data_IF_909421094383
#
_entry.id   IF_909421094383
#
_cell.length_a   1.000
_cell.length_b   1.000
_cell.length_c   1.000
_cell.angle_alpha   90.00
_cell.angle_beta   90.00
_cell.angle_gamma   90.00
#
_symmetry.space_group_name_H-M   'P 1'
#
loop_
_entity.id
_entity.type
_entity.pdbx_description
1 polymer ?
#
# COMPACT_ATOMS: atom_id res chain seq x y z
N UNK A 1 0.24 21.25 3.01
CA UNK A 1 1.45 20.61 2.90
C UNK A 1 1.83 18.75 2.57
N UNK A 2 0.89 18.77 1.56
CA UNK A 2 1.59 17.21 0.17
C UNK A 2 2.42 17.20 -0.18
N UNK A 3 3.22 16.27 0.41
CA UNK A 3 4.62 16.19 -0.14
C UNK A 3 4.70 15.24 -1.75
N UNK A 4 3.76 14.59 -1.82
CA UNK A 4 3.32 14.35 -3.46
C UNK A 4 1.90 13.99 -3.22
N UNK A 5 1.41 14.66 -4.89
CA UNK A 5 -0.19 14.88 -5.33
C UNK A 5 -0.06 13.74 -6.68
N UNK A 6 -0.72 12.94 -7.31
CA UNK A 6 -1.27 12.74 -8.29
C UNK A 6 -2.48 12.74 -8.62
N UNK A 7 -2.77 13.25 -9.73
CA UNK A 7 -4.25 13.30 -10.56
C UNK A 7 -4.53 12.36 -11.46
N UNK A 8 -3.61 11.67 -12.05
CA UNK A 8 -3.89 10.47 -13.13
C UNK A 8 -4.28 9.16 -12.33
N UNK A 9 -4.73 8.30 -13.12
CA UNK A 9 -5.09 7.05 -12.98
C UNK A 9 -3.93 5.79 -13.51
N UNK A 10 -3.58 5.05 -12.79
CA UNK A 10 -2.95 4.11 -12.58
C UNK A 10 -3.58 2.86 -12.74
N UNK A 11 -3.09 2.15 -14.29
CA UNK A 11 -3.66 1.17 -13.86
C UNK A 11 -2.36 0.15 -14.23
N UNK A 12 -2.55 -0.82 -12.95
CA UNK A 12 -1.61 -1.86 -12.86
C UNK A 12 -1.74 -2.97 -13.13
N UNK A 13 -0.89 -3.75 -14.42
CA UNK A 13 -1.35 -5.67 -15.01
C UNK A 13 -0.20 -6.09 -14.56
N UNK A 14 -0.41 -7.25 -13.97
CA UNK A 14 0.61 -8.13 -13.72
C UNK A 14 0.34 -9.92 -13.98
N UNK A 15 0.80 -10.36 -15.15
CA UNK A 15 0.15 -11.62 -15.30
C UNK A 15 1.23 -12.43 -14.02
N UNK A 16 2.01 -12.35 -13.59
CA UNK A 16 2.82 -13.13 -13.02
C UNK A 16 3.44 -12.69 -11.69
N UNK A 17 3.08 -13.05 -10.43
CA UNK A 17 3.55 -12.14 -9.32
C UNK A 17 3.12 -11.48 -9.36
N UNK A 18 3.87 -10.42 -8.17
CA UNK A 18 3.57 -9.15 -7.60
C UNK A 18 4.24 -7.60 -8.50
N UNK A 19 3.80 -6.98 -8.78
CA UNK A 19 4.00 -5.69 -9.51
C UNK A 19 3.82 -4.32 -8.65
N UNK A 20 5.04 -3.57 -9.27
CA UNK A 20 4.94 -2.16 -8.08
C UNK A 20 5.44 -0.93 -9.26
N UNK A 21 4.79 0.13 -8.74
CA UNK A 21 4.51 1.00 -9.30
C UNK A 21 5.49 2.05 -8.33
N UNK A 22 6.80 2.56 -8.16
CA UNK A 22 7.30 3.00 -7.60
C UNK A 22 7.46 4.52 -7.42
N UNK A 23 6.99 5.48 -6.71
CA UNK A 23 7.46 7.00 -6.58
C UNK A 23 7.58 7.54 -5.45
N UNK A 24 8.15 8.58 -5.36
CA UNK A 24 8.46 9.79 -4.49
C UNK A 24 10.55 9.00 -4.15
N UNK A 25 10.70 9.73 -3.37
CA UNK A 25 12.07 9.67 -2.77
C UNK A 25 12.38 8.84 -1.90
N UNK A 26 14.17 8.67 -1.68
CA UNK A 26 14.52 7.68 -0.17
C UNK A 26 14.34 8.49 0.61
N UNK A 27 14.56 9.45 0.73
CA UNK A 27 14.65 10.58 1.69
C UNK A 27 13.46 10.71 2.75
N UNK A 28 11.86 10.24 2.36
CA UNK A 28 10.82 10.83 3.32
C UNK A 28 10.58 9.67 3.59
N UNK A 29 10.68 10.05 5.12
CA UNK A 29 10.36 9.14 6.78
C UNK A 29 9.34 8.92 7.21
N UNK A 30 8.55 10.19 7.59
CA UNK A 30 7.19 9.73 8.43
C UNK A 30 6.22 10.77 7.31
N UNK A 31 5.44 9.67 7.03
CA UNK A 31 4.42 9.95 6.00
C UNK A 31 2.89 9.24 6.24
N UNK A 32 2.18 9.54 5.68
CA UNK A 32 0.89 9.07 5.27
C UNK A 32 0.66 8.97 3.65
N UNK A 33 0.36 7.72 3.29
CA UNK A 33 -0.32 7.54 1.47
C UNK A 33 -1.54 7.25 1.71
N UNK A 34 -2.13 7.79 0.89
CA UNK A 34 -3.22 7.71 0.39
C UNK A 34 -4.31 6.95 -0.68
N UNK A 35 -4.65 6.42 -1.22
CA UNK A 35 -5.25 6.03 -2.47
C UNK A 35 -6.68 5.07 -2.43
N UNK A 36 -7.18 5.68 -3.92
CA UNK A 36 -8.79 4.69 -4.52
C UNK A 36 -7.93 4.07 -5.07
N UNK A 37 -8.17 2.86 -4.62
CA UNK A 37 -8.30 1.42 -5.22
C UNK A 37 -8.81 0.00 -5.64
N UNK A 38 -8.97 0.10 -6.97
CA UNK A 38 -10.07 -0.63 -7.73
C UNK A 38 -9.48 -2.02 -8.42
N UNK A 39 -9.48 -2.84 -7.04
CA UNK A 39 -8.71 -4.69 -8.12
C UNK A 39 -10.14 -4.18 -9.00
N UNK A 40 -10.03 -5.05 -10.27
CA UNK A 40 -10.47 -5.78 -11.12
C UNK A 40 -10.45 -6.65 -11.11
N UNK A 41 -9.51 -7.25 -10.92
CA UNK A 41 -9.39 -8.81 -11.19
C UNK A 41 -7.31 -9.00 -10.38
N UNK A 42 -7.31 -9.35 -9.38
CA UNK A 42 -6.26 -9.42 -8.35
C UNK A 42 -6.16 -11.11 -7.83
N UNK A 43 -4.90 -11.09 -7.22
CA UNK A 43 -5.02 -11.87 -5.92
C UNK A 43 -4.60 -11.26 -5.08
N UNK A 44 -4.01 -9.81 -5.08
CA UNK A 44 -3.97 -8.87 -3.54
C UNK A 44 -3.52 -7.38 -4.86
N UNK A 45 -3.82 -6.49 -3.89
CA UNK A 45 -4.29 -5.04 -4.55
C UNK A 45 -3.54 -3.95 -3.14
N UNK A 46 -3.10 -3.15 -3.51
CA UNK A 46 -3.03 -1.82 -2.14
C UNK A 46 -1.50 -0.94 -2.36
N UNK A 47 -1.70 -0.75 -1.53
CA UNK A 47 -0.26 0.46 -1.50
C UNK A 47 1.32 0.10 -0.69
N UNK A 48 2.32 1.10 -1.17
CA UNK A 48 3.30 0.64 -0.15
C UNK A 48 4.08 1.81 0.11
N UNK A 49 5.03 1.67 1.52
CA UNK A 49 5.56 2.91 2.23
C UNK A 49 6.77 2.51 2.43
N UNK A 50 7.23 3.65 2.89
CA UNK A 50 9.43 3.73 2.74
C UNK A 50 9.82 2.38 2.01
N UNK A 51 9.29 2.28 0.36
CA UNK A 51 10.16 1.43 -0.11
C UNK A 51 11.19 1.77 -0.76
N UNK A 52 11.95 0.99 -0.48
CA UNK A 52 13.55 1.16 -1.76
C UNK A 52 13.87 0.54 -2.19
N UNK A 53 12.87 -0.18 -3.33
CA UNK A 53 12.80 -1.27 -3.83
C UNK A 53 12.05 -2.19 -3.97
N UNK A 54 11.95 -3.14 -5.01
CA UNK A 54 10.48 -4.28 -5.56
C UNK A 54 10.37 -4.89 -4.17
N UNK A 55 11.66 -5.35 -3.70
CA UNK A 55 11.19 -6.51 -2.41
C UNK A 55 12.06 -5.47 -1.17
N UNK A 56 11.69 -4.42 -0.72
CA UNK A 56 11.77 -3.57 0.70
C UNK A 56 10.79 -2.78 0.72
N UNK A 57 10.08 -2.78 1.84
CA UNK A 57 8.74 -1.60 1.84
C UNK A 57 7.62 -2.18 3.20
N UNK A 58 7.14 -1.51 3.20
CA UNK A 58 5.80 -1.84 4.26
C UNK A 58 4.96 -1.74 3.07
N UNK A 59 3.68 -2.90 2.72
CA UNK A 59 2.60 -2.79 2.05
C UNK A 59 1.08 -2.87 3.31
N UNK A 60 0.15 -2.04 2.60
CA UNK A 60 -1.05 -2.66 2.90
C UNK A 60 -1.81 -3.23 1.94
N UNK A 61 -2.30 -4.53 2.02
CA UNK A 61 -2.82 -4.87 0.69
C UNK A 61 -4.44 -5.49 1.01
N UNK A 62 -5.36 -5.61 -0.43
CA UNK A 62 -6.23 -6.10 -0.21
C UNK A 62 -6.24 -7.49 -0.80
N UNK A 63 -6.75 -8.87 -0.18
CA UNK A 63 -6.52 -9.76 -0.52
C UNK A 63 -7.61 -10.50 -1.09
N UNK A 64 -7.44 -11.44 -1.58
CA UNK A 64 -8.50 -12.24 -2.79
C UNK A 64 -9.42 -13.11 -1.77
N UNK A 65 -8.96 -13.40 -0.62
CA UNK A 65 -9.29 -13.98 0.78
C UNK A 65 -10.11 -13.34 1.39
N UNK A 66 -10.09 -12.19 0.64
CA UNK A 66 -11.51 -11.34 1.93
C UNK A 66 -10.60 -10.97 3.07
N UNK A 67 -9.40 -10.55 2.99
CA UNK A 67 -8.16 -10.21 4.37
C UNK A 67 -7.77 -8.84 4.08
N UNK A 68 -7.59 -8.34 4.51
CA UNK A 68 -6.47 -6.92 4.83
C UNK A 68 -5.46 -7.35 5.49
N UNK A 69 -4.15 -6.71 4.83
CA UNK A 69 -2.92 -7.12 5.34
C UNK A 69 -2.07 -6.14 5.50
N UNK A 70 -1.32 -5.99 6.73
CA UNK A 70 -0.23 -5.14 7.06
C UNK A 70 0.63 -5.62 6.99
N UNK A 71 1.76 -5.69 5.53
CA UNK A 71 2.92 -6.71 5.59
C UNK A 71 4.01 -5.82 5.68
N UNK A 72 5.40 -6.88 5.84
CA UNK A 72 6.60 -5.96 5.92
C UNK A 72 7.47 -7.03 4.63
N UNK A 73 7.81 -6.12 3.54
CA UNK A 73 8.66 -7.21 2.68
C UNK A 73 10.72 -6.75 2.75
N UNK A 74 10.93 -7.81 3.25
CA UNK A 74 12.57 -7.74 3.45
C UNK A 74 12.73 -8.74 2.64
N UNK A 75 13.17 -8.69 0.91
CA UNK A 75 13.38 -10.33 0.52
C UNK A 75 12.43 -11.38 0.16
N UNK A 76 11.77 -11.52 1.35
CA UNK A 76 10.40 -11.93 2.48
C UNK A 76 9.65 -11.67 2.81
N UNK A 77 8.24 -12.05 2.97
CA UNK A 77 7.19 -11.14 2.98
C UNK A 77 6.81 -11.83 4.92
N UNK A 78 6.65 -10.64 5.59
CA UNK A 78 5.86 -10.63 6.84
C UNK A 78 5.09 -10.42 7.30
N UNK A 79 4.04 -11.13 7.67
CA UNK A 79 2.48 -10.63 8.06
C UNK A 79 2.67 -9.75 9.13
N UNK A 80 2.21 -8.51 9.38
CA UNK A 80 2.61 -7.80 10.42
C UNK A 80 1.32 -8.08 11.34
N UNK A 81 0.18 -7.55 10.81
CA UNK A 81 -1.28 -7.63 11.63
C UNK A 81 -2.40 -8.23 9.83
N UNK A 82 -3.69 -8.48 10.16
CA UNK A 82 -4.05 -8.60 9.30
C UNK A 82 -5.37 -8.52 10.20
N UNK A 83 -7.13 -8.32 9.13
CA UNK A 83 -8.12 -8.07 9.81
C UNK A 83 -8.73 -8.70 8.24
N UNK A 84 -10.04 -9.79 8.65
CA UNK A 84 -11.02 -9.80 7.59
C UNK A 84 -12.10 -8.67 7.05
N UNK A 85 -11.45 -8.44 5.86
CA UNK A 85 -12.21 -7.22 5.02
C UNK A 85 -12.73 -7.58 3.88
N UNK A 86 -14.29 -7.44 4.06
CA UNK A 86 -14.92 -7.74 2.66
C UNK A 86 -15.12 -7.08 1.69
N UNK A 87 -14.90 -7.38 0.22
CA UNK A 87 -14.74 -6.29 -1.42
C UNK A 87 -15.00 -7.33 -1.98
N UNK A 88 -15.34 -6.63 -3.27
CA UNK A 88 -15.71 -7.49 -4.64
C UNK A 88 -14.92 -6.77 -5.72
N UNK A 89 -14.57 -7.25 -6.98
CA UNK A 89 -13.73 -6.65 -7.69
C UNK A 89 -14.42 -5.76 -7.91
N UNK A 90 -13.97 -4.96 -8.57
CA UNK A 90 -14.51 -3.20 -9.09
C UNK A 90 -15.01 -2.56 -7.60
N UNK A 91 -15.21 -2.58 -6.98
CA UNK A 91 -15.38 -2.33 -5.38
C UNK A 91 -13.97 -0.91 -5.69
N UNK A 92 -14.44 0.14 -5.17
CA UNK A 92 -12.96 1.19 -4.99
C UNK A 92 -12.96 1.14 -3.39
N UNK A 93 -11.75 1.43 -2.57
CA UNK A 93 -11.63 0.88 -1.75
C UNK A 93 -10.96 2.37 -1.24
N UNK A 94 -10.75 3.26 -0.59
CA UNK A 94 -9.57 3.78 -0.38
C UNK A 94 -8.89 3.55 1.21
N UNK A 95 -7.71 3.23 0.65
CA UNK A 95 -6.26 2.75 1.34
C UNK A 95 -6.18 3.72 1.43
N UNK A 96 -5.08 3.79 3.40
CA UNK A 96 -4.60 4.86 3.75
C UNK A 96 -3.27 4.18 5.19
N UNK A 97 -1.61 4.38 3.91
CA UNK A 97 -0.73 3.78 5.32
C UNK A 97 -0.02 4.45 5.96
N UNK A 98 0.46 4.55 6.97
CA UNK A 98 0.61 5.68 7.84
C UNK A 98 2.17 5.14 8.47
N UNK A 99 3.36 5.83 8.15
CA UNK A 99 4.35 5.50 8.96
C UNK A 99 5.26 6.69 9.48
N UNK A 100 5.12 6.72 11.11
CA UNK A 100 5.68 7.48 11.77
C UNK A 100 6.25 6.93 12.89
N UNK A 101 7.68 7.32 12.67
CA UNK A 101 8.66 6.51 13.09
C UNK A 101 8.50 4.66 13.32
N UNK A 102 8.65 4.04 14.38
CA UNK A 102 8.25 2.36 14.14
C UNK A 102 7.02 2.41 13.80
N UNK A 103 6.28 3.23 14.27
CA UNK A 103 4.41 2.66 13.90
C UNK A 103 4.27 2.88 12.45
N UNK A 104 3.09 1.84 12.52
CA UNK A 104 2.57 1.73 11.00
C UNK A 104 1.14 1.16 11.42
N UNK A 105 0.61 2.20 10.58
CA UNK A 105 -1.00 2.32 10.40
C UNK A 105 -1.79 1.79 9.14
N UNK A 106 -2.54 0.83 9.33
CA UNK A 106 -3.51 0.76 7.73
C UNK A 106 -4.88 1.24 8.15
N UNK A 107 -5.66 2.15 7.34
CA UNK A 107 -7.02 2.42 7.49
C UNK A 107 -7.62 2.35 5.60
N UNK A 108 -8.89 2.04 5.81
CA UNK A 108 -9.88 1.32 4.79
C UNK A 108 -11.12 2.16 4.71
N UNK A 109 -10.83 3.31 3.92
CA UNK A 109 -12.00 4.22 3.83
C UNK A 109 -12.30 5.29 5.32
N UNK A 110 -11.08 5.93 5.60
CA UNK A 110 -11.04 6.44 6.47
C UNK A 110 -10.82 5.84 7.91
N UNK A 111 -11.15 4.66 7.95
CA UNK A 111 -10.74 4.15 9.36
C UNK A 111 -9.80 3.29 9.81
N UNK A 112 -9.27 3.61 10.75
CA UNK A 112 -7.70 2.98 10.91
C UNK A 112 -8.25 1.31 11.24
N UNK A 113 -7.62 0.13 10.49
CA UNK A 113 -8.07 -1.07 11.12
C UNK A 113 -6.47 -1.69 11.54
N UNK A 114 -5.89 -1.21 10.99
CA UNK A 114 -4.19 -2.06 11.59
C UNK A 114 -3.39 -1.15 12.01
N UNK A 115 -2.72 -2.08 12.97
CA UNK A 115 -1.68 -0.84 13.28
C UNK A 115 -0.52 -2.22 13.97
N UNK A 116 0.61 -1.67 13.63
CA UNK A 116 1.97 -2.62 14.16
C UNK A 116 3.19 -1.30 14.36
N UNK A 117 4.63 -2.24 15.09
CA UNK A 117 5.90 -1.36 15.22
C UNK A 117 6.47 -2.50 14.82
N UNK A 118 7.21 -1.55 14.21
CA UNK A 118 8.55 -2.32 12.86
C UNK A 118 9.03 -1.35 12.51
N UNK A 119 10.82 -1.32 13.34
CA UNK A 119 11.73 -0.62 13.06
C UNK A 119 12.85 -0.58 11.67
N UNK A 120 12.55 -1.73 10.95
CA UNK A 120 13.71 -2.07 10.01
C UNK A 120 13.96 -1.12 8.55
N UNK A 121 12.40 -0.48 8.38
CA UNK A 121 12.67 0.46 7.35
C UNK A 121 12.46 1.91 7.86
N UNK A 122 13.48 2.68 7.65
CA UNK A 122 13.07 4.02 8.07
C UNK A 122 12.81 5.13 7.50
N UNK A 123 12.96 4.99 5.60
CA UNK A 123 12.58 5.69 5.04
C UNK A 123 12.13 5.17 3.43
N UNK A 124 11.73 5.69 2.30
CA UNK A 124 11.76 5.30 1.12
C UNK A 124 11.03 6.27 0.71
N UNK A 125 9.99 5.92 -0.87
CA UNK A 125 9.02 6.39 -1.48
C UNK A 125 8.20 5.68 -1.11
N UNK A 126 6.72 5.12 -1.90
CA UNK A 126 5.78 4.94 -1.88
C UNK A 126 6.01 3.90 -3.30
N UNK A 127 4.89 2.64 -3.34
CA UNK A 127 4.42 1.97 -4.49
C UNK A 127 3.00 1.83 -4.99
N UNK A 128 2.26 1.48 -5.98
CA UNK A 128 0.92 0.77 -6.00
C UNK A 128 1.43 -0.58 -6.18
N UNK A 129 0.51 -1.11 -5.95
CA UNK A 129 0.87 -2.32 -5.69
C UNK A 129 -0.32 -3.41 -6.83
N UNK A 130 -0.29 -4.14 -7.47
CA UNK A 130 -1.16 -5.34 -7.72
C UNK A 130 -0.21 -6.61 -8.28
N UNK A 131 -0.79 -7.93 -7.62
CA UNK A 131 -0.28 -9.04 -7.80
C UNK A 131 -1.41 -10.10 -8.37
N UNK A 132 -0.85 -10.59 -9.52
CA UNK A 132 -1.57 -11.58 -10.61
C UNK A 132 -2.83 -10.76 -11.29
N UNK A 133 -2.93 -9.89 -11.84
CA UNK A 133 -4.05 -9.03 -12.41
C UNK A 133 -4.18 -7.73 -12.64
N UNK A 134 -4.94 -7.39 -12.18
CA UNK A 134 -5.33 -5.82 -12.83
C UNK A 134 -6.03 -5.01 -11.47
N UNK A 135 -5.38 -3.67 -11.64
CA UNK A 135 -5.82 -2.55 -10.24
C UNK A 135 -5.74 -0.93 -10.85
N UNK A 136 -6.80 -0.64 -10.80
CA UNK A 136 -6.88 0.84 -10.84
C UNK A 136 -6.57 1.47 -9.47
N UNK A 137 -5.79 2.45 -9.59
CA UNK A 137 -5.28 3.49 -8.57
C UNK A 137 -5.47 4.92 -8.81
N UNK A 138 -6.40 5.41 -8.29
CA UNK A 138 -6.29 7.00 -8.26
C UNK A 138 -6.07 8.07 -6.95
N UNK A 139 -6.16 8.82 -7.37
CA UNK A 139 -6.29 9.98 -6.21
C UNK A 139 -5.28 9.67 -5.12
N UNK A 140 -3.88 9.50 -5.80
CA UNK A 140 -2.83 8.95 -4.72
C UNK A 140 -2.40 10.03 -4.29
N UNK A 141 -2.30 10.60 -2.63
CA UNK A 141 -1.87 11.50 -1.82
C UNK A 141 -0.98 11.04 -1.11
N UNK A 142 0.77 11.90 -0.81
CA UNK A 142 1.36 11.98 0.06
C UNK A 142 1.43 12.73 0.85
N UNK A 143 1.27 13.03 2.19
CA UNK A 143 1.38 13.97 3.50
C UNK A 143 2.28 13.87 4.66
N UNK A 144 2.84 14.82 5.29
CA UNK A 144 3.81 14.30 6.52
C UNK A 144 2.67 13.36 7.76
N UNK A 145 3.11 12.84 7.89
CA UNK A 145 3.20 12.34 9.29
C UNK A 145 2.50 12.86 10.54
#
# INVERSE_FOLDING_TARGET
>A
DELWTFVESFRLMQNEGRGLIIQGTRDWQNYSVTADVTPHMAKAAGIAARVQGMRRYYGLLLGQDQKVRLVKMVNDETVLANAEFEWAFGDTIELGLTVNGDRITGSLNGKMILEATDSELTCGGIALVSEEGRTATNAVRVKPA
#
